data_IF_394187653067
#
_entry.id   IF_394187653067
#
_cell.length_a   1.000
_cell.length_b   1.000
_cell.length_c   1.000
_cell.angle_alpha   90.00
_cell.angle_beta   90.00
_cell.angle_gamma   90.00
#
_symmetry.space_group_name_H-M   'P 1'
#
loop_
_entity.id
_entity.type
_entity.pdbx_description
1 polymer ?
#
# COMPACT_ATOMS: atom_id res chain seq x y z
N UNK A 1 -15.12 3.85 7.78
CA UNK A 1 -14.08 2.99 7.25
C UNK A 1 -12.62 3.88 7.41
N UNK A 2 -11.88 3.70 8.52
CA UNK A 2 -10.60 3.83 8.61
C UNK A 2 -9.09 3.45 7.06
N UNK A 3 -8.99 4.42 6.08
CA UNK A 3 -7.93 4.28 4.85
C UNK A 3 -6.52 4.32 5.81
N UNK A 4 -6.03 3.83 5.18
CA UNK A 4 -4.72 4.27 5.23
C UNK A 4 -3.70 3.90 3.77
N UNK A 5 -3.09 5.25 3.60
CA UNK A 5 -2.15 5.16 2.35
C UNK A 5 -1.03 5.41 2.76
N UNK A 6 -0.12 4.66 2.57
CA UNK A 6 1.32 5.00 2.14
C UNK A 6 2.07 5.52 1.13
N UNK A 7 2.51 6.37 1.15
CA UNK A 7 3.36 6.66 -0.32
C UNK A 7 2.05 8.06 -0.29
N UNK A 8 1.71 8.86 0.55
CA UNK A 8 0.18 9.69 0.18
C UNK A 8 0.78 10.85 -0.26
N UNK A 9 2.44 11.07 -0.05
CA UNK A 9 3.15 12.69 -0.64
C UNK A 9 3.57 11.79 -2.14
N UNK A 10 3.45 11.24 -2.46
CA UNK A 10 4.02 10.49 -3.89
C UNK A 10 2.88 11.37 -4.85
N UNK A 11 3.37 11.33 -6.28
CA UNK A 11 2.32 11.31 -7.25
C UNK A 11 1.05 11.28 -7.07
N UNK A 12 1.11 9.54 -6.89
CA UNK A 12 -0.27 8.56 -6.85
C UNK A 12 -1.21 9.03 -6.18
N UNK A 13 -0.10 8.73 -4.60
CA UNK A 13 -0.54 9.32 -3.34
C UNK A 13 -1.46 10.48 -3.32
N UNK A 14 -1.22 11.31 -3.50
CA UNK A 14 -1.98 12.84 -3.53
C UNK A 14 -3.12 12.80 -4.12
N UNK A 15 -3.13 12.21 -5.48
CA UNK A 15 -4.04 12.53 -6.30
C UNK A 15 -5.78 11.15 -5.53
N UNK A 16 -5.11 10.56 -5.26
CA UNK A 16 -5.79 8.95 -4.48
C UNK A 16 -6.61 9.44 -2.99
N UNK A 17 -5.64 10.55 -2.48
CA UNK A 17 -5.66 11.15 -1.02
C UNK A 17 -6.77 11.98 -1.41
N UNK A 18 -6.50 13.31 -2.16
CA UNK A 18 -7.89 14.04 -2.76
C UNK A 18 -9.16 13.26 -3.12
N UNK A 19 -8.86 11.86 -4.01
CA UNK A 19 -10.07 11.62 -3.98
C UNK A 19 -10.83 11.15 -3.17
N UNK A 20 -10.17 10.10 -1.98
CA UNK A 20 -11.00 9.72 -0.85
C UNK A 20 -11.67 11.13 0.07
N UNK A 21 -10.68 12.18 -0.04
CA UNK A 21 -11.55 13.31 0.43
C UNK A 21 -12.85 13.49 -0.02
N UNK A 22 -12.63 13.76 -1.56
CA UNK A 22 -13.74 14.23 -2.33
C UNK A 22 -14.98 13.39 -1.55
N UNK A 23 -14.63 12.06 -1.84
CA UNK A 23 -15.55 10.82 -0.98
C UNK A 23 -16.08 11.06 0.45
N UNK A 24 -15.57 10.84 0.92
CA UNK A 24 -15.43 11.62 2.46
C UNK A 24 -16.59 12.81 2.99
N UNK A 25 -16.31 13.82 2.10
CA UNK A 25 -16.99 14.89 1.59
C UNK A 25 -18.29 15.03 1.03
N UNK A 26 -18.67 13.62 0.57
CA UNK A 26 -19.72 14.07 -0.02
C UNK A 26 -19.89 14.77 -1.70
N UNK A 27 -18.42 15.14 -2.25
CA UNK A 27 -18.32 15.87 -3.46
C UNK A 27 -18.15 14.99 -4.49
N UNK A 28 -17.78 13.89 -4.10
CA UNK A 28 -17.70 12.57 -5.68
C UNK A 28 -18.52 11.73 -4.72
N UNK A 29 -19.84 11.79 -6.06
CA UNK A 29 -20.99 10.53 -5.64
C UNK A 29 -20.68 9.51 -6.48
N UNK A 30 -19.74 8.88 -6.78
CA UNK A 30 -19.39 8.36 -7.90
C UNK A 30 -19.44 6.68 -7.13
N UNK A 31 -19.39 6.88 -5.87
CA UNK A 31 -19.37 5.88 -4.54
C UNK A 31 -20.07 6.16 -3.38
N UNK A 32 -20.99 5.88 -4.03
CA UNK A 32 -22.21 6.29 -2.98
C UNK A 32 -22.35 5.52 -1.50
N UNK A 33 -22.25 4.02 -1.66
CA UNK A 33 -21.93 3.68 -0.50
C UNK A 33 -20.76 3.19 0.05
N UNK A 34 -19.61 4.29 -0.26
CA UNK A 34 -18.45 4.11 0.61
C UNK A 34 -18.53 5.26 1.82
N UNK A 35 -18.44 4.63 2.58
CA UNK A 35 -18.42 5.66 4.12
C UNK A 35 -17.02 6.02 4.50
N UNK A 36 -16.61 6.92 4.70
CA UNK A 36 -15.20 7.17 4.82
C UNK A 36 -15.01 7.83 6.23
N UNK A 37 -14.05 7.25 7.61
CA UNK A 37 -14.48 8.15 8.35
C UNK A 37 -13.21 9.17 8.66
N UNK A 38 -12.01 8.55 8.39
CA UNK A 38 -10.81 8.56 8.32
C UNK A 38 -9.95 8.58 7.67
N UNK A 39 -8.89 9.44 6.83
CA UNK A 39 -8.11 8.86 6.23
C UNK A 39 -6.68 9.45 6.84
N UNK A 40 -5.66 8.41 6.72
CA UNK A 40 -4.41 7.96 7.33
C UNK A 40 -3.29 8.18 6.25
N UNK A 41 -2.52 9.33 6.32
CA UNK A 41 -1.58 9.41 5.41
C UNK A 41 -0.14 9.42 6.10
N UNK A 42 -0.06 8.18 5.30
CA UNK A 42 2.13 8.09 5.89
C UNK A 42 3.01 7.81 4.43
N UNK A 43 3.87 8.80 4.74
CA UNK A 43 5.33 8.89 3.92
C UNK A 43 6.61 8.84 4.37
N UNK A 44 7.42 9.17 3.81
CA UNK A 44 8.96 9.03 4.16
C UNK A 44 9.40 10.02 5.34
N UNK A 45 8.84 10.87 5.39
CA UNK A 45 8.74 11.88 6.78
C UNK A 45 8.06 11.40 8.29
N UNK A 46 6.94 10.30 8.20
CA UNK A 46 6.55 9.80 9.41
C UNK A 46 7.36 9.29 9.89
N UNK A 47 6.57 9.09 10.95
CA UNK A 47 7.61 8.10 12.26
C UNK A 47 7.28 6.18 12.03
N UNK A 48 7.70 5.62 12.56
CA UNK A 48 7.79 4.38 12.95
C UNK A 48 6.53 3.50 13.53
N UNK A 49 5.82 5.07 15.08
CA UNK A 49 5.10 4.90 15.90
C UNK A 49 3.78 5.24 14.58
N UNK A 50 4.21 6.33 14.29
CA UNK A 50 2.41 6.96 13.59
C UNK A 50 1.90 5.68 12.64
N UNK A 51 2.97 4.68 11.74
CA UNK A 51 2.54 3.73 11.34
C UNK A 51 2.49 2.59 12.21
N UNK A 52 2.28 1.88 13.68
CA UNK A 52 2.25 1.32 14.77
C UNK A 52 0.66 1.79 14.73
N UNK A 53 0.64 3.18 14.83
CA UNK A 53 -0.64 3.37 15.21
C UNK A 53 -1.73 3.67 14.38
N UNK A 54 -1.56 3.35 13.23
CA UNK A 54 -2.06 3.73 11.93
C UNK A 54 -2.68 1.74 11.69
N UNK A 55 -1.86 1.23 11.95
CA UNK A 55 -1.57 0.05 11.12
C UNK A 55 -2.84 -0.97 12.48
N UNK A 56 -2.56 -0.25 13.39
CA UNK A 56 -4.23 -0.49 14.95
C UNK A 56 -5.04 0.13 14.51
N UNK A 57 -6.05 0.85 13.39
CA UNK A 57 -6.78 1.00 13.26
C UNK A 57 -7.40 1.43 12.14
N UNK A 58 -7.01 0.87 11.22
CA UNK A 58 -6.89 0.50 9.46
C UNK A 58 -8.19 -0.18 9.49
N UNK A 59 -8.88 0.26 8.65
CA UNK A 59 -10.09 -0.91 7.78
C UNK A 59 -9.29 -1.07 6.55
N UNK A 60 -8.76 -0.87 5.44
CA UNK A 60 -8.02 -0.91 4.58
C UNK A 60 -6.92 -0.03 3.84
N UNK A 61 -5.80 -0.73 3.53
CA UNK A 61 -4.62 -0.05 3.34
C UNK A 61 -4.13 -0.02 1.93
N UNK A 62 -3.66 1.04 1.07
CA UNK A 62 -3.32 1.50 0.28
C UNK A 62 -1.83 1.60 0.35
N UNK A 63 -0.96 0.11 -0.58
CA UNK A 63 0.45 0.47 0.10
C UNK A 63 0.99 0.93 -1.54
N UNK A 64 1.26 2.24 -1.62
CA UNK A 64 1.56 2.93 -2.60
C UNK A 64 3.23 3.60 -2.56
N UNK A 65 3.55 3.39 -1.21
CA UNK A 65 5.51 3.56 -0.79
C UNK A 65 5.67 2.74 -1.61
N UNK A 66 7.12 3.40 -2.26
CA UNK A 66 7.99 2.53 -3.10
C UNK A 66 8.93 3.64 -3.52
N UNK A 67 9.97 2.78 -3.93
CA UNK A 67 11.05 3.66 -4.95
C UNK A 67 11.25 2.78 -6.50
N UNK A 68 11.12 4.14 -7.21
CA UNK A 68 10.20 3.51 -8.87
C UNK A 68 11.80 4.15 -9.27
N UNK A 69 12.53 4.56 -8.84
CA UNK A 69 14.13 4.64 -9.78
C UNK A 69 15.16 4.91 -8.95
N UNK A 70 15.40 3.51 -8.59
CA UNK A 70 16.95 3.33 -7.63
C UNK A 70 17.65 3.88 -8.01
N UNK A 71 18.71 4.51 -7.68
CA UNK A 71 20.09 4.42 -7.74
C UNK A 71 21.07 3.17 -7.63
N UNK A 72 20.91 2.74 -7.03
CA UNK A 72 21.46 1.78 -6.49
C UNK A 72 20.39 0.49 -6.14
N UNK A 73 20.56 -1.08 -6.73
CA UNK A 73 19.33 -2.12 -6.72
C UNK A 73 19.35 -2.50 -5.35
N UNK A 74 20.03 -2.15 -4.52
CA UNK A 74 19.66 -2.08 -2.83
C UNK A 74 18.31 -1.17 -1.85
N UNK A 75 18.64 -0.07 -2.57
CA UNK A 75 17.47 0.89 -2.66
C UNK A 75 16.23 0.19 -2.89
N UNK A 76 16.23 -0.32 -4.11
CA UNK A 76 14.97 -1.17 -4.78
C UNK A 76 14.65 -2.32 -4.04
N UNK A 77 15.37 -3.23 -3.02
CA UNK A 77 15.13 -3.74 -2.60
C UNK A 77 14.74 -3.51 -1.02
N UNK A 78 15.18 -2.59 -0.32
CA UNK A 78 15.43 -1.96 1.02
C UNK A 78 13.96 -0.74 1.01
N UNK A 79 13.92 0.30 0.09
CA UNK A 79 12.56 0.85 -0.49
C UNK A 79 11.59 0.31 -0.52
N UNK A 80 11.12 -1.42 -1.40
CA UNK A 80 10.19 -1.85 -1.48
C UNK A 80 10.13 -2.98 -0.57
N UNK A 81 10.82 -3.53 -0.36
CA UNK A 81 10.68 -5.23 0.21
C UNK A 81 10.44 -4.48 1.57
N UNK A 82 11.73 -3.93 2.36
CA UNK A 82 11.89 -3.13 3.23
C UNK A 82 10.66 -3.06 4.28
N UNK A 83 9.89 -1.95 3.30
CA UNK A 83 9.00 -1.16 4.11
C UNK A 83 7.65 -2.15 3.50
N UNK A 84 7.11 -2.83 2.82
CA UNK A 84 6.22 -3.93 2.53
C UNK A 84 6.06 -4.21 4.03
N UNK A 85 7.29 -5.68 3.94
CA UNK A 85 7.60 -6.15 5.34
C UNK A 85 7.21 -5.66 6.87
N UNK A 86 7.58 -3.98 6.91
CA UNK A 86 7.53 -3.54 7.96
C UNK A 86 6.05 -3.44 7.81
N UNK A 87 4.99 -2.90 7.00
CA UNK A 87 4.11 -2.48 7.01
C UNK A 87 3.20 -3.84 7.40
N UNK A 88 3.22 -4.74 7.19
CA UNK A 88 2.57 -6.46 7.35
C UNK A 88 3.34 -6.60 9.15
N UNK A 89 4.02 -6.65 9.50
CA UNK A 89 4.44 -6.58 10.76
C UNK A 89 3.55 -5.76 11.58
N UNK A 90 3.39 -4.83 11.33
CA UNK A 90 2.72 -4.35 12.38
C UNK A 90 1.05 -4.39 12.11
N UNK A 91 0.68 -4.64 11.11
CA UNK A 91 -0.87 -4.87 11.15
C UNK A 91 -0.63 -6.53 11.61
N UNK A 92 -0.07 -7.26 11.68
CA UNK A 92 -0.20 -8.20 12.50
C UNK A 92 0.43 -8.27 13.83
N UNK A 93 1.44 -7.37 14.51
CA UNK A 93 1.78 -6.88 15.93
C UNK A 93 0.19 -6.61 16.32
N UNK A 94 -0.60 -6.02 15.51
CA UNK A 94 -2.12 -5.88 16.04
C UNK A 94 -3.46 -6.60 15.91
N UNK A 95 -2.99 -7.36 15.46
CA UNK A 95 -4.24 -9.02 14.49
C UNK A 95 -4.83 -8.17 14.22
N UNK A 96 -4.68 -7.06 13.09
CA UNK A 96 -5.33 -6.12 12.24
C UNK A 96 -5.57 -6.78 10.17
N UNK A 97 -6.39 -7.23 10.09
CA UNK A 97 -6.90 -8.54 9.06
C UNK A 97 -7.67 -7.43 7.92
N UNK A 98 -6.94 -5.97 8.32
CA UNK A 98 -6.96 -5.07 6.87
C UNK A 98 -6.58 -5.47 5.58
N UNK A 99 -7.34 -5.51 3.99
CA UNK A 99 -6.81 -6.05 3.17
C UNK A 99 -6.14 -4.91 2.98
N UNK A 100 -4.89 -5.36 1.88
CA UNK A 100 -3.85 -4.61 1.48
C UNK A 100 -4.10 -4.52 0.05
N UNK A 101 -3.75 -3.57 -0.66
CA UNK A 101 -3.48 -3.49 -1.97
C UNK A 101 -2.48 -2.52 -2.16
N UNK A 102 -2.00 -3.74 -2.97
CA UNK A 102 -0.48 -3.39 -3.21
C UNK A 102 0.05 -3.23 -4.60
N UNK A 103 0.64 -1.98 -4.93
CA UNK A 103 0.88 -1.47 -6.35
C UNK A 103 1.60 -2.01 -6.90
N UNK A 104 1.58 -2.78 -8.42
CA UNK A 104 2.76 -3.37 -8.93
C UNK A 104 2.71 -2.76 -10.57
N UNK A 105 3.63 -3.53 -10.99
CA UNK A 105 4.17 -2.87 -12.64
C UNK A 105 4.10 -4.50 -13.36
N UNK A 106 3.67 -4.40 -14.53
CA UNK A 106 4.14 -5.62 -15.10
C UNK A 106 5.62 -6.04 -14.98
N UNK A 107 6.36 -5.28 -15.00
CA UNK A 107 8.22 -5.23 -14.68
C UNK A 107 8.28 -6.41 -13.72
N UNK A 108 7.57 -6.60 -12.96
CA UNK A 108 7.44 -7.39 -11.74
C UNK A 108 7.30 -9.00 -12.55
N UNK A 109 6.30 -9.12 -13.51
CA UNK A 109 5.94 -10.03 -14.05
C UNK A 109 7.27 -10.59 -15.46
N UNK A 110 8.15 -9.65 -15.46
CA UNK A 110 9.55 -9.93 -16.51
C UNK A 110 10.54 -10.44 -15.68
N UNK A 111 10.68 -9.66 -14.30
CA UNK A 111 11.64 -10.39 -13.10
C UNK A 111 11.39 -11.85 -13.10
N UNK A 112 10.52 -12.00 -13.32
CA UNK A 112 10.25 -13.69 -12.56
C UNK A 112 11.30 -14.92 -13.60
N UNK A 113 12.07 -14.38 -14.51
CA UNK A 113 13.49 -15.00 -15.42
C UNK A 113 14.80 -14.97 -14.34
N UNK A 114 14.41 -13.84 -13.67
CA UNK A 114 16.01 -13.89 -12.65
C UNK A 114 16.01 -13.63 -11.20
N UNK A 115 15.06 -14.18 -10.40
CA UNK A 115 14.50 -14.27 -9.15
C UNK A 115 14.34 -15.76 -8.60
N UNK A 116 14.47 -16.11 -8.01
CA UNK A 116 14.32 -17.90 -6.81
C UNK A 116 13.27 -17.75 -6.71
N UNK A 117 12.29 -18.92 -6.91
CA UNK A 117 10.77 -19.34 -6.18
C UNK A 117 10.53 -18.44 -5.24
N UNK A 118 11.91 -18.58 -3.97
CA UNK A 118 11.49 -17.87 -2.26
C UNK A 118 11.07 -17.36 -2.65
N UNK A 119 11.29 -15.98 -3.38
CA UNK A 119 10.62 -14.78 -3.16
C UNK A 119 9.00 -14.80 -3.45
N UNK A 120 8.42 -15.54 -4.48
CA UNK A 120 6.96 -15.45 -4.82
C UNK A 120 6.37 -16.37 -3.57
N UNK A 121 7.19 -17.72 -2.86
CA UNK A 121 6.13 -18.10 -1.83
C UNK A 121 6.06 -17.21 -1.26
N UNK A 122 7.27 -15.90 -0.30
CA UNK A 122 7.35 -15.28 0.67
C UNK A 122 5.83 -14.19 0.49
N UNK A 123 5.58 -13.93 -0.65
CA UNK A 123 4.78 -13.13 -1.02
C UNK A 123 3.22 -13.26 -1.13
N UNK A 124 3.18 -14.92 -1.73
CA UNK A 124 1.84 -15.21 -1.64
C UNK A 124 1.52 -16.29 -0.05
N UNK A 125 2.33 -16.42 0.88
CA UNK A 125 2.01 -16.94 1.95
C UNK A 125 1.63 -16.12 2.74
N UNK A 126 1.74 -15.11 2.79
CA UNK A 126 1.43 -13.64 4.23
C UNK A 126 -0.03 -13.16 3.67
N UNK A 127 -0.48 -13.17 2.31
CA UNK A 127 -1.40 -12.18 1.66
C UNK A 127 -3.05 -13.19 1.80
N UNK A 128 -4.03 -13.30 3.00
CA UNK A 128 -5.07 -13.60 1.96
C UNK A 128 -5.36 -13.25 1.09
N UNK A 129 -5.35 -14.46 0.05
CA UNK A 129 -5.52 -14.14 -1.51
C UNK A 129 -7.10 -13.34 -1.79
N UNK A 130 -7.07 -12.01 -1.44
CA UNK A 130 -8.29 -11.18 -2.48
C UNK A 130 -7.07 -10.00 -2.63
N UNK A 131 -7.39 -9.54 -3.54
CA UNK A 131 -7.43 -8.25 -5.10
C UNK A 131 -5.74 -8.12 -5.56
N UNK A 132 -6.02 -8.90 -6.47
CA UNK A 132 -4.80 -8.29 -7.70
C UNK A 132 -5.99 -7.34 -8.83
N UNK A 133 -5.32 -5.88 -8.54
CA UNK A 133 -5.99 -5.05 -9.17
C UNK A 133 -4.93 -5.02 -10.27
N UNK A 134 -4.78 -5.88 -11.46
CA UNK A 134 -4.09 -5.03 -12.50
C UNK A 134 -5.18 -3.90 -13.22
N UNK A 135 -4.57 -2.49 -13.15
CA UNK A 135 -5.19 -1.56 -14.45
C UNK A 135 -4.55 -1.31 -14.76
N UNK A 136 -4.79 -2.06 -15.87
CA UNK A 136 -3.82 -1.73 -17.30
C UNK A 136 -4.28 -0.70 -17.65
N UNK A 137 -4.25 0.54 -17.59
CA UNK A 137 -4.28 2.18 -18.22
C UNK A 137 -3.90 2.00 -19.96
N UNK A 138 -4.67 1.82 -20.78
CA UNK A 138 -4.25 2.47 -22.28
C UNK A 138 -3.68 3.42 -22.40
#
# INVERSE_FOLDING_TARGET
MKILVTGAAGFVGRNLVENLKNIRDGKNRTRPNVVIDEILEYDIDSSAEELDAYCSKADFVFNLAGVNRPQDPKEFQEGNFGFASQLLDALKKHDNKAPVMLSSSIQATLAHTHFPPSYHEALLSFIPLHVFINYVLP
#
